data_IF_769206625750
#
_entry.id   IF_769206625750
#
_cell.length_a   1.000
_cell.length_b   1.000
_cell.length_c   1.000
_cell.angle_alpha   90.00
_cell.angle_beta   90.00
_cell.angle_gamma   90.00
#
_symmetry.space_group_name_H-M   'P 1'
#
loop_
_entity.id
_entity.type
_entity.pdbx_description
1 polymer ?
#
# COMPACT_ATOMS: atom_id res chain seq x y z
N UNK A 1 -24.01 25.86 -10.74
CA UNK A 1 -23.19 26.58 -11.11
C UNK A 1 -21.90 26.89 -10.25
N UNK A 2 -20.91 25.96 -10.12
CA UNK A 2 -19.65 27.08 -8.71
C UNK A 2 -18.66 26.86 -9.91
N UNK A 3 -18.29 28.42 -9.42
CA UNK A 3 -17.09 28.66 -10.33
C UNK A 3 -15.89 27.89 -10.53
N UNK A 4 -15.76 27.57 -11.75
CA UNK A 4 -14.54 27.53 -12.23
C UNK A 4 -13.43 28.74 -11.68
N UNK A 5 -12.83 28.07 -10.28
CA UNK A 5 -11.79 28.79 -10.02
C UNK A 5 -10.66 29.37 -11.29
N UNK A 6 -10.04 29.95 -11.42
CA UNK A 6 -9.32 30.25 -12.48
C UNK A 6 -8.33 29.45 -12.25
N UNK A 7 -7.55 28.52 -13.29
CA UNK A 7 -6.57 27.90 -13.09
C UNK A 7 -5.31 28.92 -13.02
N UNK A 8 -4.38 29.02 -11.71
CA UNK A 8 -3.09 29.50 -12.17
C UNK A 8 -2.29 29.52 -12.70
N UNK A 9 -1.94 28.03 -13.30
CA UNK A 9 -1.28 27.60 -14.89
C UNK A 9 -2.43 27.09 -15.84
N UNK A 10 -1.92 27.58 -17.05
CA UNK A 10 -2.54 26.79 -17.82
C UNK A 10 -2.21 25.22 -17.88
N UNK A 11 -3.27 24.07 -18.26
CA UNK A 11 -3.02 23.18 -18.04
C UNK A 11 -4.29 21.89 -19.45
N UNK A 12 -3.85 21.94 -20.38
CA UNK A 12 -4.29 21.53 -21.32
C UNK A 12 -4.91 19.80 -21.51
N UNK A 13 -5.11 19.21 -22.37
CA UNK A 13 -5.97 18.38 -22.81
C UNK A 13 -4.21 17.25 -23.09
N UNK A 14 -4.09 17.80 -23.73
CA UNK A 14 -2.27 17.67 -24.15
C UNK A 14 -1.43 17.18 -23.01
N UNK A 15 -1.24 18.57 -22.49
CA UNK A 15 -0.80 18.02 -20.99
C UNK A 15 -1.19 16.72 -20.09
N UNK A 16 -2.46 16.89 -19.64
CA UNK A 16 -3.28 15.65 -18.65
C UNK A 16 -2.64 14.33 -19.21
N UNK A 17 -2.58 13.94 -20.72
CA UNK A 17 -2.20 12.80 -21.41
C UNK A 17 -0.52 12.37 -21.22
N UNK A 18 -0.05 13.41 -21.39
CA UNK A 18 1.38 13.58 -21.22
C UNK A 18 1.82 12.54 -19.95
N UNK A 19 0.90 13.31 -18.44
CA UNK A 19 0.92 13.10 -17.39
C UNK A 19 0.83 11.93 -17.04
N UNK A 20 -0.09 11.32 -17.67
CA UNK A 20 -1.06 10.38 -17.54
C UNK A 20 0.10 8.88 -18.51
N UNK A 21 0.33 9.60 -19.37
CA UNK A 21 1.33 8.25 -20.21
C UNK A 21 2.80 8.56 -19.06
N UNK A 22 3.33 9.26 -19.07
CA UNK A 22 4.38 8.92 -17.96
C UNK A 22 4.47 8.35 -16.64
N UNK A 23 3.32 8.68 -16.00
CA UNK A 23 2.43 7.97 -14.79
C UNK A 23 2.31 6.52 -14.97
N UNK A 24 1.76 5.82 -15.71
CA UNK A 24 1.37 4.47 -16.36
C UNK A 24 3.07 3.80 -16.84
N UNK A 25 3.83 4.39 -17.32
CA UNK A 25 5.47 4.18 -17.66
C UNK A 25 6.01 3.50 -16.12
N UNK A 26 5.99 5.10 -15.44
CA UNK A 26 7.11 4.93 -14.30
C UNK A 26 6.23 4.47 -13.47
N UNK A 27 4.86 3.62 -13.03
CA UNK A 27 4.56 3.30 -11.86
C UNK A 27 2.96 2.21 -12.10
N UNK A 28 2.74 2.20 -13.34
CA UNK A 28 1.73 1.25 -13.53
C UNK A 28 0.04 1.98 -13.74
N UNK A 29 0.31 3.27 -12.63
CA UNK A 29 -0.74 3.47 -12.48
C UNK A 29 -1.53 4.16 -13.92
N UNK A 30 -2.55 3.74 -13.60
CA UNK A 30 -3.93 3.98 -15.12
C UNK A 30 -5.14 5.00 -14.31
N UNK A 31 -4.59 6.25 -14.91
CA UNK A 31 -5.77 7.24 -14.63
C UNK A 31 -7.12 7.41 -15.66
N UNK A 32 -8.11 7.53 -15.25
CA UNK A 32 -8.98 7.95 -15.71
C UNK A 32 -9.48 9.55 -16.20
N UNK A 33 -9.90 9.41 -17.44
CA UNK A 33 -9.85 10.57 -18.21
C UNK A 33 -10.91 11.50 -16.92
N UNK A 34 -11.26 11.26 -15.94
CA UNK A 34 -12.39 12.38 -15.66
C UNK A 34 -10.95 12.88 -14.24
N UNK A 35 -9.96 12.59 -14.08
CA UNK A 35 -8.79 13.10 -12.90
C UNK A 35 -8.61 14.14 -12.92
N UNK A 36 -8.52 14.83 -14.49
CA UNK A 36 -7.79 16.02 -14.76
C UNK A 36 -7.03 17.12 -13.51
N UNK A 37 -8.56 17.49 -12.81
CA UNK A 37 -8.57 18.24 -11.67
C UNK A 37 -7.82 18.34 -10.52
N UNK A 38 -8.18 16.50 -10.32
CA UNK A 38 -7.09 16.31 -8.93
C UNK A 38 -5.46 16.43 -9.47
N UNK A 39 -5.28 15.74 -10.78
CA UNK A 39 -4.11 15.89 -11.41
C UNK A 39 -3.65 17.11 -11.34
N UNK A 40 -4.07 18.72 -11.77
CA UNK A 40 -3.76 19.80 -12.10
C UNK A 40 -3.19 20.01 -10.42
N UNK A 41 -4.30 19.89 -9.44
CA UNK A 41 -4.55 20.24 -8.32
C UNK A 41 -2.99 19.72 -7.34
N UNK A 42 -2.80 18.67 -7.70
CA UNK A 42 -1.71 18.26 -7.21
C UNK A 42 0.01 18.48 -8.05
N UNK A 43 -0.15 18.25 -8.92
CA UNK A 43 1.28 19.34 -9.90
C UNK A 43 1.31 20.25 -10.15
N UNK A 44 0.42 21.33 -9.59
CA UNK A 44 0.14 22.80 -9.40
C UNK A 44 1.12 23.12 -8.03
N UNK A 45 1.07 22.16 -6.78
CA UNK A 45 1.94 22.40 -5.89
C UNK A 45 3.68 21.69 -6.09
N UNK A 46 3.77 21.27 -7.46
CA UNK A 46 5.39 20.97 -7.83
C UNK A 46 5.68 22.15 -8.54
N UNK A 47 4.96 22.66 -9.33
CA UNK A 47 5.23 23.66 -10.18
C UNK A 47 5.80 25.17 -9.27
N UNK A 48 4.68 25.24 -8.29
CA UNK A 48 5.21 26.60 -6.87
C UNK A 48 6.29 26.15 -6.29
N UNK A 49 6.50 24.89 -6.13
CA UNK A 49 7.92 24.27 -5.16
C UNK A 49 9.21 24.04 -6.20
N UNK A 50 8.96 24.01 -6.98
CA UNK A 50 10.11 24.06 -8.12
C UNK A 50 10.19 25.65 -8.98
N UNK A 51 9.60 26.23 -8.87
CA UNK A 51 8.79 27.93 -9.42
C UNK A 51 9.03 27.71 -10.64
N UNK A 52 8.48 26.87 -11.35
CA UNK A 52 8.09 27.13 -12.78
C UNK A 52 6.88 27.46 -13.01
N UNK A 53 6.93 27.96 -13.97
CA UNK A 53 5.09 28.68 -14.69
C UNK A 53 5.04 28.01 -15.54
N UNK A 54 4.60 26.55 -16.10
CA UNK A 54 4.07 25.98 -16.72
C UNK A 54 4.13 24.30 -17.20
N UNK A 55 3.21 23.76 -17.51
CA UNK A 55 3.01 21.90 -17.48
C UNK A 55 4.00 21.51 -18.19
N UNK A 56 4.35 22.15 -19.32
CA UNK A 56 5.69 21.96 -20.31
C UNK A 56 6.94 22.70 -19.79
N UNK A 57 7.24 23.18 -18.80
CA UNK A 57 8.43 22.98 -18.28
C UNK A 57 8.63 21.49 -17.09
N UNK A 58 7.43 21.52 -16.37
CA UNK A 58 7.63 20.87 -15.21
C UNK A 58 8.03 19.28 -16.00
N UNK A 59 7.07 19.30 -17.07
CA UNK A 59 7.15 17.71 -18.09
C UNK A 59 8.67 17.94 -18.75
N UNK A 60 8.94 18.85 -19.38
CA UNK A 60 10.78 18.71 -19.93
C UNK A 60 11.32 19.05 -18.42
N UNK A 61 11.36 19.10 -17.60
CA UNK A 61 12.28 19.15 -16.10
C UNK A 61 12.02 17.93 -15.54
N UNK A 62 11.35 17.01 -15.37
CA UNK A 62 11.13 15.75 -14.94
C UNK A 62 11.63 14.61 -15.97
N UNK A 63 11.94 15.04 -17.30
CA UNK A 63 12.71 14.25 -18.17
C UNK A 63 14.06 14.49 -17.95
N UNK A 64 14.47 15.50 -17.36
CA UNK A 64 15.88 15.83 -17.34
C UNK A 64 16.01 15.29 -15.83
N UNK A 65 15.37 15.20 -14.98
CA UNK A 65 15.91 15.44 -13.98
C UNK A 65 14.78 14.14 -12.56
N UNK A 66 16.07 12.84 -12.97
CA UNK A 66 15.64 11.69 -12.25
C UNK A 66 15.17 11.74 -11.02
N UNK A 67 15.29 12.83 -10.22
CA UNK A 67 15.19 12.75 -8.47
C UNK A 67 14.01 13.65 -8.54
N UNK A 68 13.59 14.15 -10.11
CA UNK A 68 11.89 14.90 -9.84
C UNK A 68 10.88 13.71 -9.97
N UNK A 69 11.15 12.33 -10.38
CA UNK A 69 10.48 11.31 -10.44
C UNK A 69 9.53 10.89 -9.11
N UNK A 70 10.27 10.69 -8.03
CA UNK A 70 9.46 10.18 -6.64
C UNK A 70 8.34 11.35 -5.96
N UNK A 71 9.08 12.67 -6.84
CA UNK A 71 8.10 13.66 -6.26
C UNK A 71 6.81 13.53 -6.90
N UNK A 72 7.05 13.55 -8.30
CA UNK A 72 5.62 13.50 -9.47
C UNK A 72 4.78 12.19 -8.67
N UNK A 73 5.33 10.87 -8.88
CA UNK A 73 5.20 9.81 -8.51
C UNK A 73 4.01 9.74 -6.79
N UNK A 74 4.40 10.13 -5.87
CA UNK A 74 4.29 10.77 -4.62
C UNK A 74 3.13 12.32 -4.70
N UNK A 75 2.99 12.67 -6.00
CA UNK A 75 2.05 13.98 -6.25
C UNK A 75 0.56 13.17 -6.18
N UNK A 76 0.97 11.84 -7.15
CA UNK A 76 -0.66 11.16 -8.15
C UNK A 76 -0.81 9.76 -7.88
N UNK A 77 -0.09 9.62 -6.35
CA UNK A 77 -0.21 8.31 -5.39
C UNK A 77 -1.70 8.59 -4.75
N UNK A 78 -2.52 7.44 -4.54
CA UNK A 78 -3.69 8.41 -3.74
C UNK A 78 -3.71 7.09 -2.47
N UNK A 79 -3.75 7.31 -1.10
CA UNK A 79 -3.10 6.84 -0.20
C UNK A 79 -4.16 6.64 1.13
N UNK A 80 -5.53 6.56 0.60
CA UNK A 80 -6.57 6.41 1.71
C UNK A 80 -6.44 5.06 2.24
N UNK A 81 -6.13 5.23 3.75
CA UNK A 81 -6.09 3.39 4.69
C UNK A 81 -6.65 4.19 6.09
N UNK A 82 -6.55 3.11 6.74
CA UNK A 82 -7.23 3.10 8.50
C UNK A 82 -6.65 1.73 8.53
N UNK A 83 -6.57 1.73 10.49
CA UNK A 83 -6.29 0.43 11.34
C UNK A 83 -7.77 -0.41 10.70
N UNK A 84 -6.97 -1.39 10.97
CA UNK A 84 -8.04 -2.91 10.82
C UNK A 84 -9.47 -2.59 9.79
N UNK A 85 -8.54 -1.64 8.61
CA UNK A 85 -9.67 -2.33 7.30
C UNK A 85 -9.72 -3.44 6.93
N UNK A 86 -11.02 -3.49 6.50
CA UNK A 86 -11.64 -5.23 6.43
C UNK A 86 -11.08 -5.97 7.15
N UNK A 87 -11.80 -5.81 8.59
CA UNK A 87 -11.17 -6.38 9.64
C UNK A 87 -11.11 -7.94 9.48
N UNK A 88 -12.17 -8.65 8.97
CA UNK A 88 -12.14 -10.22 8.55
C UNK A 88 -11.10 -10.70 8.48
N UNK A 89 -10.34 -9.66 7.56
CA UNK A 89 -8.70 -10.53 7.05
C UNK A 89 -7.93 -11.07 8.23
N UNK A 90 -7.95 -10.00 9.00
CA UNK A 90 -7.02 -9.80 10.70
C UNK A 90 -7.81 -10.78 11.23
N UNK A 91 -8.67 -11.59 11.44
CA UNK A 91 -9.13 -12.74 11.98
C UNK A 91 -8.78 -14.45 11.42
N UNK A 92 -8.69 -14.18 9.72
CA UNK A 92 -8.15 -14.98 9.23
C UNK A 92 -6.59 -15.34 9.51
N UNK A 93 -5.96 -13.73 9.48
CA UNK A 93 -4.58 -14.06 9.43
C UNK A 93 -4.29 -14.63 10.84
N UNK A 94 -4.90 -13.90 12.26
CA UNK A 94 -4.90 -15.04 13.01
C UNK A 94 -4.91 -16.39 13.39
N UNK A 95 -6.09 -17.17 12.14
CA UNK A 95 -6.36 -18.10 12.65
C UNK A 95 -5.16 -19.06 11.57
N UNK A 96 -4.72 -18.30 10.50
CA UNK A 96 -3.63 -19.30 9.39
C UNK A 96 -1.97 -18.75 10.63
N UNK A 97 -1.59 -18.21 11.44
CA UNK A 97 -0.89 -17.98 12.43
C UNK A 97 -0.54 -19.21 13.17
N UNK A 98 -2.22 -19.49 14.08
CA UNK A 98 -2.31 -20.25 15.15
C UNK A 98 -1.82 -21.90 14.22
N UNK A 99 -2.50 -21.58 13.62
CA UNK A 99 -2.81 -23.26 12.39
C UNK A 99 -1.36 -23.38 11.67
N UNK A 100 -0.25 -22.57 11.86
CA UNK A 100 1.32 -22.89 10.74
C UNK A 100 2.19 -21.81 11.95
N UNK A 101 2.40 -22.53 13.04
CA UNK A 101 3.17 -22.09 14.11
C UNK A 101 4.88 -22.24 14.05
N UNK A 102 5.13 -20.93 13.75
CA UNK A 102 6.96 -21.06 13.08
C UNK A 102 7.68 -19.77 12.54
N UNK A 103 8.59 -19.80 11.98
CA UNK A 103 9.18 -18.52 11.20
C UNK A 103 8.25 -18.44 9.91
N UNK A 104 7.56 -17.50 9.74
CA UNK A 104 6.84 -16.99 8.71
C UNK A 104 7.27 -15.63 8.27
N UNK A 105 6.95 -15.10 6.81
CA UNK A 105 7.07 -13.83 6.22
C UNK A 105 5.69 -13.12 5.68
N UNK A 106 5.28 -12.04 6.20
CA UNK A 106 4.14 -11.15 5.81
C UNK A 106 4.64 -10.06 5.38
N UNK A 107 4.29 -9.88 4.09
CA UNK A 107 4.10 -8.44 2.78
C UNK A 107 2.97 -7.96 2.64
N UNK A 108 3.04 -7.05 3.34
CA UNK A 108 2.34 -5.79 2.96
C UNK A 108 2.97 -5.35 2.01
N UNK A 109 2.25 -4.95 0.88
CA UNK A 109 2.25 -4.57 -0.40
C UNK A 109 2.45 -3.23 -1.23
N UNK A 110 1.04 -2.66 -0.58
CA UNK A 110 0.91 -1.02 -0.58
C UNK A 110 0.70 -0.64 0.96
N UNK A 111 1.44 -0.23 1.75
CA UNK A 111 1.35 -0.12 3.15
C UNK A 111 0.40 1.24 3.57
N UNK A 112 0.65 2.28 2.30
CA UNK A 112 0.79 3.63 2.22
C UNK A 112 1.05 4.41 3.71
N UNK A 113 0.43 5.22 4.15
CA UNK A 113 0.64 5.85 5.80
C UNK A 113 1.37 4.78 7.01
N UNK A 114 1.01 3.49 6.86
CA UNK A 114 1.56 2.75 7.90
C UNK A 114 0.25 1.56 8.66
N UNK A 115 -1.02 2.07 8.72
CA UNK A 115 -2.11 1.52 9.49
C UNK A 115 -1.89 0.36 9.29
N UNK A 116 -2.32 -0.22 7.80
CA UNK A 116 -2.52 -1.64 7.48
C UNK A 116 -1.02 -2.54 7.97
N UNK A 117 -0.06 -2.11 8.20
CA UNK A 117 1.17 -3.26 8.36
C UNK A 117 1.14 -2.93 9.96
N UNK A 118 0.77 -2.08 10.51
CA UNK A 118 0.77 -2.13 12.13
C UNK A 118 -0.49 -2.64 12.44
N UNK A 119 -1.91 -2.85 11.82
CA UNK A 119 -2.60 -3.80 12.35
C UNK A 119 -2.06 -5.22 11.76
N UNK A 120 -1.79 -5.48 10.56
CA UNK A 120 -0.63 -6.86 11.01
C UNK A 120 0.00 -7.14 12.12
N UNK A 121 0.94 -6.30 12.73
CA UNK A 121 1.95 -6.58 13.67
C UNK A 121 0.91 -6.73 15.10
N UNK A 122 -0.32 -5.91 15.12
CA UNK A 122 -1.11 -5.81 15.80
C UNK A 122 -1.90 -7.26 16.04
N UNK A 123 -2.20 -7.96 15.10
CA UNK A 123 -2.40 -9.38 15.01
C UNK A 123 -1.70 -10.37 15.32
N UNK A 124 -0.44 -10.11 14.93
CA UNK A 124 0.80 -10.82 15.30
C UNK A 124 0.58 -11.11 16.44
N UNK A 125 1.51 -9.85 17.21
CA UNK A 125 1.68 -9.79 18.77
C UNK A 125 0.44 -9.88 20.21
N UNK A 126 -0.93 -10.01 19.25
CA UNK A 126 -1.83 -10.96 19.80
C UNK A 126 -1.79 -12.30 19.96
N UNK A 127 -1.60 -12.90 18.65
CA UNK A 127 -1.66 -14.12 18.32
C UNK A 127 -0.61 -15.26 19.26
N UNK A 128 0.51 -14.07 19.46
CA UNK A 128 2.23 -14.98 19.73
C UNK A 128 1.97 -14.29 21.38
N UNK A 129 1.10 -13.23 21.79
CA UNK A 129 0.74 -12.75 23.04
C UNK A 129 2.68 -12.24 23.22
N UNK A 130 3.08 -11.75 22.30
CA UNK A 130 4.74 -11.08 22.51
C UNK A 130 4.93 -10.38 21.39
N UNK A 131 5.43 -9.24 21.72
CA UNK A 131 6.70 -8.62 20.22
C UNK A 131 7.67 -9.05 19.68
N UNK A 132 8.38 -10.17 20.69
CA UNK A 132 9.46 -10.90 20.21
C UNK A 132 8.77 -12.14 19.68
N UNK A 133 8.33 -12.52 18.18
CA UNK A 133 7.77 -13.33 17.40
C UNK A 133 8.35 -13.89 16.08
N UNK A 134 8.71 -15.03 15.78
CA UNK A 134 9.19 -15.39 15.00
C UNK A 134 9.26 -15.22 13.34
N UNK A 135 7.98 -13.95 13.44
CA UNK A 135 7.05 -13.68 12.61
C UNK A 135 8.07 -12.11 11.52
N UNK A 136 8.60 -12.52 10.26
CA UNK A 136 8.99 -11.03 9.78
C UNK A 136 7.85 -10.36 9.23
N UNK A 137 7.65 -9.07 9.40
CA UNK A 137 6.81 -8.14 8.70
C UNK A 137 7.23 -6.96 7.50
N UNK A 138 7.35 -7.21 6.68
CA UNK A 138 7.91 -6.35 5.27
C UNK A 138 6.63 -5.69 5.04
N UNK A 139 6.56 -4.35 4.90
CA UNK A 139 5.75 -3.07 4.31
C UNK A 139 6.39 -2.17 3.43
N UNK A 140 5.57 -2.29 2.32
CA UNK A 140 5.98 -1.44 1.04
C UNK A 140 5.10 -0.41 0.98
N UNK A 141 5.93 0.50 0.06
CA UNK A 141 5.27 1.21 -0.77
C UNK A 141 6.31 1.84 -1.80
N UNK A 142 5.31 2.26 -3.30
CA UNK A 142 5.79 3.31 -4.11
C UNK A 142 6.28 4.99 -3.44
N UNK A 143 5.37 4.99 -2.49
CA UNK A 143 4.90 6.50 -2.38
C UNK A 143 6.30 7.16 -0.59
N UNK A 144 7.36 7.24 -0.79
CA UNK A 144 8.52 7.47 -0.14
C UNK A 144 7.94 8.57 0.89
N UNK A 145 7.16 9.23 0.71
CA UNK A 145 6.40 10.54 1.43
C UNK A 145 5.39 9.62 2.76
N UNK A 146 4.20 8.80 2.56
CA UNK A 146 3.74 7.76 3.04
C UNK A 146 4.21 6.57 3.82
N UNK A 147 5.56 6.53 3.27
CA UNK A 147 6.88 5.62 3.57
C UNK A 147 6.86 6.20 5.17
N UNK A 148 7.40 7.42 4.82
CA UNK A 148 8.10 7.84 6.05
C UNK A 148 7.21 8.37 7.31
N UNK A 149 5.90 8.40 6.78
CA UNK A 149 4.73 8.47 8.21
C UNK A 149 5.10 7.35 8.70
N UNK A 150 5.00 6.00 7.66
CA UNK A 150 4.43 4.83 8.85
C UNK A 150 5.54 4.67 9.09
N UNK A 151 7.11 4.92 9.09
CA UNK A 151 8.14 4.57 10.08
C UNK A 151 7.60 5.60 11.32
N UNK A 152 7.33 6.88 10.66
CA UNK A 152 6.99 7.41 12.59
C UNK A 152 6.34 6.93 13.20
N UNK A 153 5.35 6.64 12.57
CA UNK A 153 4.25 5.83 13.24
C UNK A 153 3.45 6.75 14.55
N UNK A 154 3.18 7.93 14.12
CA UNK A 154 2.67 9.16 14.45
C UNK A 154 1.39 9.44 13.92
N UNK A 155 0.18 9.06 14.65
CA UNK A 155 -1.47 9.29 13.64
C UNK A 155 -2.11 10.38 14.82
N UNK A 156 -3.17 11.18 13.88
CA UNK A 156 -4.68 11.39 14.77
C UNK A 156 -4.78 10.48 15.86
N UNK A 157 -5.17 11.31 17.19
CA UNK A 157 -6.32 10.19 17.70
C UNK A 157 -7.52 9.72 17.00
N UNK A 158 -7.94 10.64 16.35
CA UNK A 158 -9.27 10.40 15.38
C UNK A 158 -9.51 8.48 14.43
N UNK A 159 -7.61 8.49 14.18
CA UNK A 159 -7.37 7.53 13.52
C UNK A 159 -7.42 6.00 13.59
N UNK A 160 -7.50 6.06 15.45
CA UNK A 160 -7.52 5.04 16.02
C UNK A 160 -9.10 4.53 16.49
N UNK A 161 -10.16 5.49 15.70
CA UNK A 161 -11.56 4.72 16.46
C UNK A 161 -11.74 3.89 16.12
N UNK A 162 -11.34 2.59 15.96
CA UNK A 162 -11.96 1.39 15.08
C UNK A 162 -10.34 0.35 16.23
N UNK A 163 -10.05 0.96 17.20
CA UNK A 163 -9.23 -0.01 18.15
C UNK A 163 -9.71 -0.18 19.32
N UNK A 164 -9.88 -0.96 19.68
CA UNK A 164 -9.97 -1.74 21.66
C UNK A 164 -9.47 -0.23 21.93
N UNK A 165 -9.93 -0.12 23.05
CA UNK A 165 -9.19 0.24 24.55
C UNK A 165 -8.05 -0.41 24.87
N UNK A 166 -8.14 -1.99 25.57
CA UNK A 166 -7.18 -2.37 25.38
C UNK A 166 -6.14 -2.76 24.26
N UNK A 167 -6.50 -2.29 22.76
CA UNK A 167 -5.19 -2.83 22.11
C UNK A 167 -4.51 -0.76 22.14
N UNK A 168 -5.00 0.18 22.01
CA UNK A 168 -5.07 0.93 22.51
C UNK A 168 -4.04 1.12 23.79
N UNK A 169 -3.92 0.73 24.70
CA UNK A 169 -3.18 0.54 25.73
C UNK A 169 -2.08 -0.23 25.65
N UNK A 170 -2.11 -1.13 25.19
CA UNK A 170 -0.82 -1.60 24.52
C UNK A 170 0.13 -1.73 23.26
N UNK A 171 -0.63 -0.87 22.64
CA UNK A 171 0.09 -0.70 21.53
C UNK A 171 0.44 0.98 21.18
N UNK A 172 -0.36 2.00 21.80
CA UNK A 172 -0.18 3.16 21.77
C UNK A 172 0.50 3.76 22.62
N UNK A 173 1.13 4.99 22.67
CA UNK A 173 1.42 6.43 23.46
C UNK A 173 0.54 7.37 23.54
N UNK A 174 0.14 7.87 23.79
CA UNK A 174 -0.97 9.31 24.21
C UNK A 174 0.27 10.19 24.05
N UNK A 175 0.16 11.54 23.20
CA UNK A 175 0.60 12.39 23.07
C UNK A 175 0.23 13.50 24.40
N UNK A 176 0.97 14.10 24.50
CA UNK A 176 0.64 14.77 25.77
C UNK A 176 1.35 16.64 25.50
N UNK A 177 1.13 17.44 25.69
CA UNK A 177 1.70 18.99 25.37
C UNK A 177 1.94 19.43 23.64
N UNK A 178 2.62 19.73 23.16
CA UNK A 178 2.68 20.03 22.10
C UNK A 178 2.46 18.94 21.46
N UNK A 179 1.93 17.60 21.30
CA UNK A 179 1.38 16.46 20.92
C UNK A 179 0.18 16.42 21.46
N UNK A 180 -0.33 16.69 21.77
CA UNK A 180 -2.08 16.65 22.16
C UNK A 180 -3.14 16.29 21.27
N UNK A 181 -3.89 15.17 21.32
CA UNK A 181 -4.62 14.84 19.73
C UNK A 181 -4.04 14.03 19.06
N UNK A 182 -2.56 13.57 19.40
CA UNK A 182 -1.83 12.70 18.48
C UNK A 182 -1.80 11.36 19.37
N UNK A 183 -1.63 10.22 18.59
CA UNK A 183 -1.07 9.15 19.44
C UNK A 183 0.32 8.07 18.70
N UNK A 184 1.32 7.95 19.00
CA UNK A 184 2.33 7.31 18.56
C UNK A 184 2.51 5.16 18.55
N UNK A 185 2.65 4.47 17.74
CA UNK A 185 2.88 3.43 17.99
C UNK A 185 3.86 2.86 19.19
N UNK A 186 3.77 2.10 19.49
CA UNK A 186 4.81 1.98 20.39
C UNK A 186 5.96 1.14 19.74
N UNK A 187 7.54 1.64 20.46
CA UNK A 187 8.59 0.97 20.06
C UNK A 187 8.50 -0.15 19.69
N UNK A 188 8.28 -0.96 19.96
CA UNK A 188 8.18 -2.26 20.42
C UNK A 188 7.54 -3.00 19.11
N UNK A 189 6.06 -2.50 18.90
CA UNK A 189 5.90 -2.88 17.52
C UNK A 189 5.82 -2.34 16.37
N UNK A 190 6.55 -1.03 16.67
CA UNK A 190 7.68 -0.11 15.42
C UNK A 190 8.85 -1.38 15.03
N UNK A 191 9.21 -2.15 15.86
CA UNK A 191 10.68 -2.79 15.68
C UNK A 191 9.88 -4.13 14.82
N UNK A 192 8.72 -4.34 15.03
CA UNK A 192 8.40 -5.69 14.02
C UNK A 192 8.25 -5.75 12.45
N UNK A 193 8.12 -4.37 11.91
CA UNK A 193 7.85 -3.95 10.57
C UNK A 193 9.19 -3.48 10.12
N UNK A 194 9.43 -3.86 8.87
CA UNK A 194 10.60 -3.30 8.17
C UNK A 194 9.71 -2.77 6.90
N UNK A 195 9.92 -1.47 6.71
CA UNK A 195 9.67 -0.66 6.09
C UNK A 195 10.77 -0.29 4.66
N UNK A 196 10.23 -0.59 3.32
CA UNK A 196 10.95 -0.49 2.49
C UNK A 196 10.20 0.44 0.89
N UNK A 197 11.21 0.89 0.03
CA UNK A 197 10.90 1.40 -0.87
C UNK A 197 10.39 0.39 -1.58
N UNK A 198 9.24 0.06 -2.34
CA UNK A 198 8.79 -0.43 -3.98
C UNK A 198 8.18 -0.40 -5.03
N UNK A 199 8.19 -0.37 -6.30
CA UNK A 199 7.10 -0.31 -6.70
C UNK A 199 6.71 -1.65 -7.46
N UNK A 200 5.55 -1.71 -7.56
CA UNK A 200 5.28 -3.33 -7.86
C UNK A 200 5.35 -3.56 -9.59
N UNK A 201 5.52 -2.62 -10.28
CA UNK A 201 6.17 -2.43 -11.63
C UNK A 201 7.28 -3.33 -12.21
N UNK A 202 8.41 -2.74 -10.50
CA UNK A 202 10.00 -2.95 -10.78
C UNK A 202 10.04 -4.53 -11.68
N UNK A 203 11.18 -4.97 -12.36
CA UNK A 203 11.21 -6.40 -12.55
C UNK A 203 11.65 -7.62 -11.70
N UNK A 204 12.63 -7.10 -10.59
CA UNK A 204 12.84 -7.80 -9.74
C UNK A 204 12.44 -7.34 -8.29
N UNK A 205 11.63 -7.57 -6.86
CA UNK A 205 11.59 -7.03 -6.01
C UNK A 205 12.52 -7.81 -5.10
N UNK A 206 13.48 -6.60 -4.46
CA UNK A 206 14.23 -6.90 -3.10
C UNK A 206 13.48 -7.61 -1.91
N UNK A 207 12.82 -8.75 -2.31
CA UNK A 207 12.04 -9.75 -1.43
C UNK A 207 12.36 -11.34 -1.79
N UNK A 208 12.41 -11.83 -0.82
CA UNK A 208 12.96 -13.55 -0.82
C UNK A 208 11.74 -14.23 -0.29
N UNK A 209 11.73 -15.35 -1.36
CA UNK A 209 10.92 -16.14 -0.88
C UNK A 209 11.22 -17.39 0.53
N UNK A 210 10.29 -18.00 0.70
CA UNK A 210 8.74 -17.74 1.04
C UNK A 210 8.39 -17.10 1.51
N UNK A 211 6.61 -16.04 0.99
CA UNK A 211 6.18 -15.50 1.62
C UNK A 211 4.77 -16.01 1.88
N UNK A 212 4.82 -16.33 3.38
CA UNK A 212 3.66 -16.96 3.76
C UNK A 212 2.34 -16.32 3.45
N UNK A 213 2.49 -14.97 3.76
CA UNK A 213 1.29 -13.97 3.36
C UNK A 213 0.94 -13.10 2.79
N UNK A 214 0.53 -12.38 2.05
CA UNK A 214 0.73 -11.38 1.08
C UNK A 214 -0.83 -10.27 0.70
N UNK A 215 -0.20 -9.01 1.40
CA UNK A 215 -1.13 -7.88 1.84
C UNK A 215 -1.32 -7.23 0.68
N UNK A 216 -1.93 -7.18 -0.33
CA UNK A 216 -1.99 -6.05 -1.29
C UNK A 216 -3.45 -6.07 -1.76
N UNK A 217 -4.05 -4.85 -0.83
CA UNK A 217 -4.58 -4.88 -0.87
C UNK A 217 -5.56 -2.86 -0.97
N UNK A 218 -6.40 -2.84 -2.40
CA UNK A 218 -6.80 -1.57 -2.59
C UNK A 218 -5.56 -0.85 -3.68
N UNK A 219 -4.94 -1.44 -3.96
CA UNK A 219 -3.75 -1.11 -4.80
C UNK A 219 -3.85 -1.51 -6.73
N UNK A 220 -4.44 -2.78 -6.72
CA UNK A 220 -4.55 -3.49 -7.92
C UNK A 220 -5.53 -3.05 -8.77
N UNK A 221 -6.53 -2.18 -8.10
CA UNK A 221 -7.49 -1.10 -8.87
C UNK A 221 -7.26 -0.04 -9.85
N UNK A 222 -5.52 0.37 -9.86
CA UNK A 222 -5.24 1.14 -10.05
C UNK A 222 -4.19 0.54 -10.94
N UNK A 223 -4.21 -0.84 -11.35
CA UNK A 223 -3.61 -1.14 -12.61
C UNK A 223 -4.74 -1.37 -13.93
N UNK A 224 -4.38 -1.82 -14.79
CA UNK A 224 -5.14 -2.57 -15.90
C UNK A 224 -4.97 -4.00 -15.82
N UNK A 225 -5.97 -4.68 -16.42
CA UNK A 225 -5.92 -6.34 -16.51
C UNK A 225 -4.81 -7.06 -16.68
N UNK A 226 -3.70 -6.84 -18.14
CA UNK A 226 -2.41 -7.92 -17.98
C UNK A 226 -1.63 -7.31 -17.03
N UNK A 227 -1.48 -6.27 -16.51
CA UNK A 227 -0.65 -5.55 -15.30
C UNK A 227 -1.08 -6.34 -14.24
N UNK A 228 -2.56 -6.15 -13.64
CA UNK A 228 -2.87 -6.86 -12.58
C UNK A 228 -2.40 -8.50 -12.73
N UNK A 229 -2.36 -9.00 -13.99
CA UNK A 229 -2.46 -10.56 -13.96
C UNK A 229 -1.24 -10.79 -13.47
N UNK A 230 -0.10 -10.31 -14.25
CA UNK A 230 1.72 -10.33 -14.26
C UNK A 230 1.49 -9.89 -12.70
N UNK A 231 1.41 -8.58 -12.02
CA UNK A 231 1.84 -8.76 -10.78
C UNK A 231 1.07 -9.95 -10.03
N UNK A 232 -0.03 -10.35 -10.10
CA UNK A 232 -0.29 -11.44 -9.11
C UNK A 232 0.28 -12.98 -9.23
N UNK A 233 0.52 -12.98 -10.84
CA UNK A 233 1.70 -14.17 -10.83
C UNK A 233 2.95 -14.18 -10.16
N UNK A 234 3.63 -13.23 -10.16
CA UNK A 234 4.58 -13.03 -9.56
C UNK A 234 4.97 -13.22 -8.04
N UNK A 235 3.96 -12.07 -7.75
CA UNK A 235 3.51 -12.45 -6.05
C UNK A 235 3.00 -14.08 -5.54
N UNK A 236 2.34 -14.78 -6.56
CA UNK A 236 1.74 -16.33 -5.84
C UNK A 236 3.09 -17.27 -6.17
N UNK A 237 4.23 -16.80 -7.48
CA UNK A 237 5.28 -17.35 -7.34
C UNK A 237 6.24 -17.22 -6.29
N UNK A 238 5.97 -16.47 -5.18
CA UNK A 238 6.89 -16.50 -3.59
C UNK A 238 5.89 -17.14 -2.47
N UNK A 239 5.29 -17.33 -2.96
CA UNK A 239 4.19 -18.00 -1.80
C UNK A 239 4.19 -19.84 -1.71
N UNK A 240 4.16 -20.30 -0.79
CA UNK A 240 4.09 -21.71 -0.06
C UNK A 240 2.52 -22.21 -1.22
N UNK A 241 2.24 -23.41 -0.89
CA UNK A 241 0.61 -23.89 -0.98
C UNK A 241 0.26 -23.94 -0.04
N UNK A 242 0.12 -23.35 0.99
CA UNK A 242 -0.99 -22.89 2.17
C UNK A 242 -0.63 -22.26 2.17
N UNK A 243 -0.03 -20.99 1.83
CA UNK A 243 -0.29 -19.13 1.56
C UNK A 243 -1.06 -18.61 0.97
N UNK A 244 -1.45 -17.49 1.97
CA UNK A 244 -2.42 -16.45 1.84
C UNK A 244 -2.35 -15.25 1.18
N UNK A 245 -3.36 -15.21 0.05
CA UNK A 245 -3.02 -13.67 -0.43
C UNK A 245 -4.39 -13.26 -0.09
N UNK A 246 -4.09 -11.73 0.49
CA UNK A 246 -5.72 -10.79 0.94
C UNK A 246 -5.88 -9.86 -0.06
N UNK A 247 -6.45 -9.88 -0.81
CA UNK A 247 -7.01 -8.90 -2.12
C UNK A 247 -8.01 -7.99 -1.21
N UNK A 248 -8.49 -6.42 -1.51
CA UNK A 248 -9.04 -5.59 -1.20
C UNK A 248 -10.87 -5.74 -1.72
N UNK A 249 -12.01 -4.96 -1.16
CA UNK A 249 -13.24 -5.26 -1.23
C UNK A 249 -14.01 -5.11 -2.23
N UNK A 250 -12.98 -4.55 -3.38
CA UNK A 250 -13.60 -4.09 -5.04
C UNK A 250 -12.41 -4.79 -6.03
N UNK A 251 -11.65 -5.87 -5.15
CA UNK A 251 -10.65 -5.96 -6.48
C UNK A 251 -11.16 -8.20 -5.89
N UNK A 252 -11.20 -8.75 -7.24
CA UNK A 252 -11.93 -10.11 -7.57
C UNK A 252 -10.72 -10.45 -8.71
N UNK A 253 -9.86 -11.59 -8.28
CA UNK A 253 -9.25 -12.74 -9.12
C UNK A 253 -9.76 -13.69 -9.31
N UNK A 254 -11.10 -14.04 -9.59
CA UNK A 254 -12.11 -15.54 -9.54
C UNK A 254 -11.64 -15.56 -11.20
N UNK A 255 -11.02 -15.07 -11.96
CA UNK A 255 -10.55 -15.40 -13.10
C UNK A 255 -9.31 -15.79 -13.77
N UNK A 256 -8.80 -15.52 -12.80
CA UNK A 256 -7.07 -16.11 -12.75
C UNK A 256 -7.23 -17.20 -11.96
N UNK A 257 -8.10 -18.26 -12.24
CA UNK A 257 -7.87 -19.22 -11.49
C UNK A 257 -6.83 -20.60 -11.89
N UNK A 258 -6.00 -20.34 -13.19
CA UNK A 258 -4.82 -20.38 -13.42
C UNK A 258 -3.73 -19.87 -12.20
N UNK A 259 -3.76 -18.90 -11.29
CA UNK A 259 -3.19 -18.63 -10.53
C UNK A 259 -3.39 -18.60 -8.79
N UNK A 260 -4.66 -18.41 -8.49
CA UNK A 260 -5.36 -18.58 -7.04
C UNK A 260 -6.96 -19.16 -7.23
N UNK A 261 -6.94 -19.67 -6.02
CA UNK A 261 -7.99 -20.67 -5.25
C UNK A 261 -8.76 -20.04 -4.42
N UNK A 262 -9.58 -19.26 -4.51
CA UNK A 262 -11.06 -18.50 -3.40
C UNK A 262 -10.92 -19.11 -2.50
N UNK A 263 -10.95 -18.70 -0.72
CA UNK A 263 -11.05 -19.64 0.23
C UNK A 263 -11.12 -18.92 1.22
N UNK A 264 -11.97 -17.56 1.08
CA UNK A 264 -13.08 -17.00 1.55
C UNK A 264 -13.53 -15.55 1.26
N UNK A 265 -13.79 -14.55 2.11
CA UNK A 265 -14.24 -13.40 1.46
C UNK A 265 -12.99 -12.37 1.01
N UNK A 266 -12.56 -12.10 -0.44
CA UNK A 266 -11.25 -11.82 -0.45
C UNK A 266 -9.58 -12.34 -0.54
N UNK A 267 -10.15 -13.30 0.18
CA UNK A 267 -8.98 -14.13 0.41
C UNK A 267 -8.63 -15.61 -0.24
N UNK A 268 -7.30 -15.56 -0.65
CA UNK A 268 -7.41 -16.68 -1.94
C UNK A 268 -5.63 -17.18 -1.26
N UNK A 269 -5.82 -18.07 -2.07
CA UNK A 269 -4.70 -19.49 -2.05
C UNK A 269 -3.71 -19.48 -3.25
N UNK A 270 -2.53 -20.03 -3.47
CA UNK A 270 -2.31 -20.01 -4.84
C UNK A 270 -2.57 -21.21 -5.22
N UNK A 271 -3.20 -21.10 -6.64
CA UNK A 271 -3.27 -22.32 -7.26
C UNK A 271 -2.05 -23.57 -7.94
N UNK A 272 -2.07 -24.97 -7.62
CA UNK A 272 -1.25 -25.24 -8.00
C UNK A 272 -1.40 -26.52 -8.91
N UNK A 273 -1.07 -26.24 -10.60
CA UNK A 273 -1.68 -27.50 -11.12
C UNK A 273 -0.90 -28.46 -10.97
N UNK A 274 -1.50 -29.78 -10.36
CA UNK A 274 -1.09 -31.14 -10.01
C UNK A 274 -0.69 -31.72 -8.66
N UNK A 275 -1.67 -31.05 -7.88
CA UNK A 275 -2.08 -31.93 -6.62
C UNK A 275 -3.15 -32.38 -6.62
N UNK A 276 -3.41 -33.36 -7.51
CA UNK A 276 -4.61 -34.25 -7.24
C UNK A 276 -4.75 -34.08 -5.42
N UNK A 277 -5.19 -33.71 -4.88
CA UNK A 277 -6.56 -33.86 -3.77
C UNK A 277 -6.80 -35.29 -3.87
N UNK A 278 -6.12 -36.30 -3.47
CA UNK A 278 -6.52 -37.87 -3.39
C UNK A 278 -7.49 -37.83 -1.85
#
# INVERSE_FOLDING_TARGET
>A
MKEDAQKEFAFSKEDFERVRRTLYQKAGINLTDTKDSLVYSRLARRLRALSLNSFDDYLTYLKRTPEEDENFINALTTNLTSFFRESHHFEALAEYLRSHPGERTIWCAASSTGEEPYSIAMTVAEVFESFDTPISIIASDIDSNVLAKAQAGVYNADAISKLSAVQCRKFLHRGKGQNKGKVRVVPELRRMVTFRRLNLMDVTWPIRAPIDVIFCRNVMIYFDKPTQHNILKRMIALQPDDGLYFAGHSENFNKATDLVIPVGKTIYKPARKGKKYG
#
